data_IF_767299115131
#
_entry.id   IF_767299115131
#
_cell.length_a   1.000
_cell.length_b   1.000
_cell.length_c   1.000
_cell.angle_alpha   90.00
_cell.angle_beta   90.00
_cell.angle_gamma   90.00
#
_symmetry.space_group_name_H-M   'P 1'
#
loop_
_entity.id
_entity.type
_entity.pdbx_description
1 polymer ?
#
# COMPACT_ATOMS: atom_id res chain seq x y z
N UNK A 1 2.82 -17.13 -23.54
CA UNK A 1 2.02 -16.03 -22.74
C UNK A 1 2.75 -14.62 -22.59
N UNK A 2 2.55 -13.63 -23.09
CA UNK A 2 3.32 -12.32 -22.94
C UNK A 2 2.76 -11.85 -21.65
N UNK A 3 3.59 -11.74 -20.76
CA UNK A 3 3.74 -10.80 -19.50
C UNK A 3 3.12 -9.63 -19.99
N UNK A 4 2.01 -8.57 -19.69
CA UNK A 4 1.48 -7.61 -19.73
C UNK A 4 3.09 -6.85 -18.77
N UNK A 5 3.24 -5.95 -19.51
CA UNK A 5 4.38 -4.99 -18.52
C UNK A 5 3.68 -5.26 -17.06
N UNK A 6 3.92 -4.78 -15.94
CA UNK A 6 3.31 -4.38 -14.89
C UNK A 6 3.37 -2.95 -14.78
N UNK A 7 2.76 -2.03 -14.93
CA UNK A 7 2.79 -0.61 -14.71
C UNK A 7 3.81 -0.08 -13.46
N UNK A 8 4.92 0.08 -13.86
CA UNK A 8 5.69 0.34 -12.69
C UNK A 8 5.46 2.33 -12.58
N UNK A 9 5.17 3.14 -11.52
CA UNK A 9 6.07 4.25 -11.52
C UNK A 9 7.36 4.56 -11.25
N UNK A 10 7.64 5.08 -12.77
CA UNK A 10 9.11 5.28 -12.85
C UNK A 10 9.18 7.14 -13.11
N UNK A 11 9.35 8.08 -12.25
CA UNK A 11 9.20 9.33 -12.22
C UNK A 11 9.84 9.80 -10.99
N UNK A 12 10.49 11.03 -11.04
CA UNK A 12 11.43 11.84 -9.88
C UNK A 12 12.17 10.78 -9.38
N UNK A 13 12.74 10.26 -9.77
CA UNK A 13 14.11 8.80 -8.76
C UNK A 13 13.46 8.13 -8.42
N UNK A 14 11.92 7.83 -8.40
CA UNK A 14 11.45 6.45 -8.19
C UNK A 14 11.22 5.58 -9.10
N UNK A 15 11.68 4.38 -8.59
CA UNK A 15 11.11 2.69 -9.44
C UNK A 15 10.27 2.02 -8.46
N UNK A 16 9.05 2.52 -8.38
CA UNK A 16 8.11 1.37 -7.47
C UNK A 16 7.19 0.78 -8.44
N UNK A 17 6.79 -0.83 -8.30
CA UNK A 17 5.43 -1.35 -7.65
C UNK A 17 4.57 -0.68 -7.50
N UNK A 18 3.50 0.39 -8.09
CA UNK A 18 2.89 1.59 -7.30
C UNK A 18 2.10 2.34 -8.76
N UNK A 19 0.71 2.31 -8.67
CA UNK A 19 0.12 3.13 -9.81
C UNK A 19 -1.26 3.50 -9.18
N UNK A 20 -1.27 4.90 -9.46
CA UNK A 20 -2.38 6.41 -8.64
C UNK A 20 -3.53 5.34 -9.66
N UNK A 21 -4.64 4.69 -8.76
CA UNK A 21 -6.25 4.19 -9.84
C UNK A 21 -7.01 5.82 -9.59
N UNK A 22 -6.96 6.76 -8.77
CA UNK A 22 -6.92 7.85 -8.84
C UNK A 22 -6.16 8.75 -8.38
N UNK A 23 -6.41 10.37 -8.14
CA UNK A 23 -5.50 11.15 -7.53
C UNK A 23 -5.30 11.18 -6.06
N UNK A 24 -6.38 10.31 -4.90
CA UNK A 24 -6.38 10.31 -4.02
C UNK A 24 -6.20 8.35 -3.61
N UNK A 25 -6.17 8.23 -4.66
CA UNK A 25 -5.98 6.31 -4.37
C UNK A 25 -5.12 5.54 -5.46
N UNK A 26 -4.02 5.25 -4.19
CA UNK A 26 -2.98 4.25 -5.06
C UNK A 26 -3.16 2.57 -4.80
N UNK A 27 -2.45 2.29 -5.58
CA UNK A 27 -2.47 0.49 -6.01
C UNK A 27 -1.11 0.35 -5.35
N UNK A 28 -0.12 -0.30 -5.03
CA UNK A 28 1.07 -0.62 -4.87
C UNK A 28 0.94 -2.24 -4.33
N UNK A 29 2.30 -2.96 -4.57
CA UNK A 29 3.06 -3.91 -4.29
C UNK A 29 3.81 -3.89 -2.41
N UNK A 30 3.69 -4.97 -1.62
CA UNK A 30 3.94 -5.09 -0.19
C UNK A 30 5.59 -4.13 -0.48
N UNK A 31 5.80 -3.42 0.57
CA UNK A 31 6.84 -3.24 0.77
C UNK A 31 7.97 -4.03 1.62
N UNK A 32 8.68 -4.29 1.06
CA UNK A 32 9.30 -4.99 1.61
C UNK A 32 10.96 -4.45 2.33
N UNK A 33 11.22 -5.40 3.75
CA UNK A 33 12.50 -4.82 4.04
C UNK A 33 13.71 -5.65 3.31
N UNK A 34 14.86 -4.97 2.56
CA UNK A 34 15.59 -5.03 1.66
C UNK A 34 16.09 -6.60 1.82
N UNK A 35 16.06 -7.47 2.76
CA UNK A 35 16.24 -8.81 2.46
C UNK A 35 15.81 -10.09 1.93
N UNK A 36 14.44 -9.39 1.00
CA UNK A 36 14.51 -10.13 -0.16
C UNK A 36 14.08 -9.69 -1.62
N UNK A 37 14.74 -8.44 -1.44
CA UNK A 37 14.60 -7.91 -2.74
C UNK A 37 15.21 -7.62 -4.05
N UNK A 38 14.52 -8.28 -5.01
CA UNK A 38 14.89 -8.44 -6.15
C UNK A 38 13.48 -7.87 -6.81
N UNK A 39 12.63 -8.16 -6.63
CA UNK A 39 11.38 -8.24 -7.28
C UNK A 39 10.17 -7.00 -6.71
N UNK A 40 10.11 -6.67 -5.05
CA UNK A 40 9.53 -6.00 -4.17
C UNK A 40 10.01 -4.44 -3.99
N UNK A 41 8.95 -3.60 -3.24
CA UNK A 41 9.23 -2.18 -3.65
C UNK A 41 10.44 -2.64 -2.18
N UNK A 42 10.99 -1.25 -1.98
CA UNK A 42 11.58 -0.84 -1.12
C UNK A 42 11.17 0.26 0.26
N UNK A 43 10.52 -0.80 1.36
CA UNK A 43 10.00 0.12 2.27
C UNK A 43 10.23 1.50 2.19
N UNK A 44 12.01 1.69 2.21
CA UNK A 44 12.14 3.14 2.47
C UNK A 44 11.98 4.02 1.21
N UNK A 45 12.13 3.58 0.15
CA UNK A 45 11.52 3.97 -1.03
C UNK A 45 10.03 4.33 -1.35
N UNK A 46 9.06 3.64 -0.81
CA UNK A 46 7.66 4.10 -0.15
C UNK A 46 7.81 4.93 0.60
N UNK A 47 8.05 4.92 1.69
CA UNK A 47 8.29 5.82 2.75
C UNK A 47 8.02 7.53 2.36
N UNK A 48 9.41 7.41 1.89
CA UNK A 48 10.15 8.58 0.99
C UNK A 48 8.91 9.31 0.19
N UNK A 49 8.40 8.21 -1.22
CA UNK A 49 7.69 8.58 -2.29
C UNK A 49 6.26 9.20 -1.56
N UNK A 50 5.49 8.46 -0.29
CA UNK A 50 4.29 9.01 0.35
C UNK A 50 4.87 10.08 0.90
N UNK A 51 5.36 10.67 1.65
CA UNK A 51 6.08 11.95 2.28
C UNK A 51 6.17 13.06 1.21
N UNK A 52 7.05 12.35 0.03
CA UNK A 52 7.20 14.04 -1.04
C UNK A 52 6.23 13.87 -1.31
N UNK A 53 5.48 13.37 -1.78
CA UNK A 53 3.99 13.70 -2.77
C UNK A 53 2.86 13.45 -1.96
N UNK A 54 2.65 13.36 -0.39
CA UNK A 54 1.32 13.57 -0.36
C UNK A 54 1.94 13.91 1.66
N UNK A 55 3.14 14.41 1.82
CA UNK A 55 3.29 14.74 3.15
C UNK A 55 3.04 14.11 3.98
N UNK A 56 1.93 14.45 5.02
CA UNK A 56 1.44 13.94 6.40
C UNK A 56 0.09 12.97 6.20
N UNK A 57 -0.20 13.57 4.61
CA UNK A 57 -2.02 13.35 4.33
C UNK A 57 -2.08 11.84 3.57
N UNK A 58 -1.21 10.82 4.11
CA UNK A 58 -1.85 9.65 3.60
C UNK A 58 -2.09 8.76 4.63
N UNK A 59 -2.46 7.61 3.69
CA UNK A 59 -3.05 6.21 4.97
C UNK A 59 -3.03 5.10 4.23
N UNK A 60 -2.05 3.60 4.93
CA UNK A 60 -1.56 2.88 4.05
C UNK A 60 -2.29 1.29 4.98
N UNK A 61 -3.13 0.80 3.68
CA UNK A 61 -3.79 -0.45 4.11
C UNK A 61 -3.07 -1.47 3.80
N UNK A 62 -2.68 -2.38 4.84
CA UNK A 62 -2.22 -3.62 5.05
C UNK A 62 -3.02 -4.72 4.69
N UNK A 63 -3.24 -5.43 3.74
CA UNK A 63 -4.50 -6.17 3.41
C UNK A 63 -3.55 -7.47 3.50
N UNK A 64 -2.49 -7.72 3.37
CA UNK A 64 -1.72 -8.99 4.21
C UNK A 64 -2.34 -9.42 5.59
N UNK A 65 -2.46 -10.58 5.74
CA UNK A 65 -2.76 -11.45 7.13
C UNK A 65 -1.37 -11.99 7.15
N UNK A 66 -0.70 -12.25 6.70
CA UNK A 66 0.73 -13.31 7.09
C UNK A 66 1.57 -12.11 7.83
N UNK A 67 1.65 -12.42 9.35
CA UNK A 67 2.98 -12.45 10.04
C UNK A 67 4.26 -11.99 9.64
N UNK A 68 4.89 -12.37 8.63
CA UNK A 68 5.99 -11.88 8.07
C UNK A 68 5.86 -11.10 6.87
N UNK A 69 4.55 -10.42 6.61
CA UNK A 69 4.27 -9.04 5.64
C UNK A 69 3.70 -7.84 6.33
N UNK A 70 3.80 -8.27 8.41
CA UNK A 70 3.40 -6.76 8.83
C UNK A 70 4.97 -6.38 8.97
N UNK A 71 4.79 -4.91 9.15
CA UNK A 71 5.85 -3.75 8.97
C UNK A 71 5.92 -2.88 10.07
N UNK A 72 6.54 -2.55 10.89
CA UNK A 72 6.69 -1.26 11.59
C UNK A 72 5.99 0.02 10.94
N UNK A 73 4.82 0.14 11.45
CA UNK A 73 3.86 1.58 11.41
C UNK A 73 4.63 3.13 11.43
N UNK A 74 5.57 2.59 12.14
CA UNK A 74 6.41 4.31 12.64
C UNK A 74 6.99 4.80 11.30
N UNK A 75 7.37 3.98 10.06
CA UNK A 75 7.89 4.87 8.78
C UNK A 75 6.95 5.45 8.22
N UNK A 76 5.48 5.06 8.50
CA UNK A 76 4.36 5.63 8.16
C UNK A 76 3.46 6.80 8.75
N UNK A 77 3.96 7.47 9.66
CA UNK A 77 3.36 8.04 10.99
C UNK A 77 2.17 7.41 11.70
N UNK A 78 2.68 6.46 11.82
CA UNK A 78 1.65 5.55 12.18
C UNK A 78 0.03 5.46 11.46
N UNK A 79 0.36 5.74 10.25
CA UNK A 79 -0.95 6.20 9.68
C UNK A 79 -1.44 4.64 8.50
N UNK A 80 -1.30 3.54 9.00
CA UNK A 80 -1.31 1.63 8.89
C UNK A 80 -2.09 1.18 9.73
N UNK A 81 -3.39 0.86 8.27
CA UNK A 81 -4.49 -0.03 8.93
C UNK A 81 -4.09 -1.88 8.80
N UNK A 82 -4.35 -2.47 9.08
CA UNK A 82 -4.04 -4.07 9.07
C UNK A 82 -5.04 -4.45 9.23
N UNK A 83 -6.70 -3.99 10.32
CA UNK A 83 -7.95 -4.69 10.38
C UNK A 83 -8.78 -4.91 9.47
N UNK A 84 -8.18 -5.01 7.96
CA UNK A 84 -8.64 -5.51 6.83
C UNK A 84 -7.77 -6.54 6.11
N UNK A 85 -7.06 -7.12 7.04
CA UNK A 85 -6.67 -8.33 6.09
C UNK A 85 -7.12 -9.53 5.91
N UNK A 86 -6.79 -10.09 5.16
CA UNK A 86 -7.55 -11.13 4.47
C UNK A 86 -5.95 -12.28 4.33
N UNK A 87 -6.83 -13.68 4.00
CA UNK A 87 -5.65 -14.91 3.18
C UNK A 87 -5.49 -14.80 1.79
N UNK A 88 -4.09 -14.86 1.63
CA UNK A 88 -3.80 -14.54 -0.11
C UNK A 88 -4.54 -15.28 -0.87
N UNK A 89 -4.66 -15.27 -2.32
CA UNK A 89 -5.85 -16.18 -3.01
C UNK A 89 -7.56 -16.01 -2.51
N UNK A 90 -7.60 -15.89 -1.21
CA UNK A 90 -8.94 -15.87 -1.10
C UNK A 90 -9.58 -14.47 -0.92
N UNK A 91 -11.21 -14.67 -1.12
CA UNK A 91 -12.18 -13.69 -1.02
C UNK A 91 -12.23 -12.64 0.77
N UNK A 92 -12.29 -11.55 0.92
CA UNK A 92 -12.13 -10.86 2.35
C UNK A 92 -13.43 -11.47 2.52
N UNK A 93 -14.22 -11.64 4.46
CA UNK A 93 -15.64 -11.54 4.32
C UNK A 93 -16.25 -10.27 3.60
N UNK A 94 -17.79 -10.97 3.47
CA UNK A 94 -18.13 -9.83 2.68
C UNK A 94 -18.44 -8.43 3.27
N UNK A 95 -18.93 -8.50 5.14
CA UNK A 95 -19.12 -7.95 5.91
C UNK A 95 -17.80 -6.83 6.05
N UNK A 96 -16.65 -7.40 5.71
CA UNK A 96 -15.08 -6.53 6.06
C UNK A 96 -15.20 -5.82 4.43
N UNK A 97 -15.94 -5.57 3.39
CA UNK A 97 -15.89 -5.29 2.48
C UNK A 97 -16.27 -3.71 2.41
N UNK A 98 -18.01 -3.80 3.48
CA UNK A 98 -18.46 -2.56 3.75
C UNK A 98 -17.67 -1.50 4.83
N UNK A 99 -17.39 -2.52 5.64
CA UNK A 99 -16.44 -1.83 6.93
C UNK A 99 -15.24 -1.40 5.91
N UNK A 100 -14.62 -1.75 5.35
CA UNK A 100 -13.28 -0.87 4.41
C UNK A 100 -13.81 0.20 3.70
N UNK A 101 -14.71 -0.03 3.07
CA UNK A 101 -15.08 0.90 2.12
C UNK A 101 -15.69 2.45 2.95
N UNK A 102 -16.39 2.44 4.37
CA UNK A 102 -16.80 3.43 5.02
C UNK A 102 -15.46 3.99 5.87
N UNK A 103 -14.47 3.07 6.22
CA UNK A 103 -13.42 3.36 6.98
C UNK A 103 -12.60 4.36 5.72
N UNK A 104 -12.33 3.73 4.87
CA UNK A 104 -11.59 4.58 3.64
C UNK A 104 -12.03 5.67 3.30
N UNK A 105 -13.72 5.76 3.36
CA UNK A 105 -14.49 7.06 3.26
C UNK A 105 -14.39 8.02 4.10
N UNK A 106 -14.01 7.46 5.38
CA UNK A 106 -13.65 8.72 6.69
C UNK A 106 -12.42 9.18 6.31
N UNK A 107 -11.44 8.59 6.54
CA UNK A 107 -9.92 8.89 5.59
C UNK A 107 -9.49 10.22 4.60
N UNK A 108 -10.45 9.67 3.56
CA UNK A 108 -10.65 10.45 2.09
C UNK A 108 -10.93 11.39 2.63
N UNK A 109 -12.12 11.90 3.56
CA UNK A 109 -12.66 13.07 3.81
C UNK A 109 -12.16 13.96 4.78
N UNK A 110 -10.87 13.92 5.20
CA UNK A 110 -10.56 14.73 5.98
C UNK A 110 -9.89 15.94 5.31
N UNK A 111 -10.46 17.00 4.92
CA UNK A 111 -9.89 18.04 4.35
C UNK A 111 -9.11 18.62 5.24
#
# INVERSE_FOLDING_TARGET
>A
MLVKKKRRYQQDGFDLDLSYIRPNIIAMGYPANSYEGVFRNNIYDVSRFLSSKHGDKFYVYNLCVENERQYDGSRFNNNVCTDFSFEDHNPPPMKMILAFCQHVKTQLNFQ
#
